data_IF_692474388184
#
_entry.id   IF_692474388184
#
_cell.length_a   1.000
_cell.length_b   1.000
_cell.length_c   1.000
_cell.angle_alpha   90.00
_cell.angle_beta   90.00
_cell.angle_gamma   90.00
#
_symmetry.space_group_name_H-M   'P 1'
#
loop_
_entity.id
_entity.type
_entity.pdbx_description
1 polymer ?
#
# COMPACT_ATOMS: atom_id res chain seq x y z
N UNK A 1 -12.84 11.83 24.49
CA UNK A 1 -13.84 12.85 23.23
C UNK A 1 -14.78 11.83 22.20
N UNK A 2 -15.66 12.56 21.75
CA UNK A 2 -16.48 11.50 20.86
C UNK A 2 -15.93 11.48 19.43
N UNK A 3 -15.52 10.16 18.88
CA UNK A 3 -14.82 10.22 18.13
C UNK A 3 -14.98 10.42 16.33
N UNK A 4 -14.25 11.28 15.76
CA UNK A 4 -14.92 11.74 14.48
C UNK A 4 -15.38 10.49 13.69
N UNK A 5 -16.36 11.02 12.60
CA UNK A 5 -17.51 9.64 11.89
C UNK A 5 -16.61 10.19 10.39
N UNK A 6 -16.87 9.59 9.52
CA UNK A 6 -16.57 9.90 8.14
C UNK A 6 -18.02 10.54 7.41
N UNK A 7 -18.03 11.39 6.59
CA UNK A 7 -19.11 12.48 6.82
C UNK A 7 -19.89 11.25 5.82
N UNK A 8 -19.49 11.08 4.62
CA UNK A 8 -20.24 9.82 3.65
C UNK A 8 -19.49 8.45 3.22
N UNK A 9 -20.21 7.54 3.33
CA UNK A 9 -19.83 6.17 2.61
C UNK A 9 -18.50 6.01 1.93
N UNK A 10 -19.11 7.22 0.65
CA UNK A 10 -18.08 7.44 -0.42
C UNK A 10 -16.74 7.31 0.41
N UNK A 11 -16.88 8.23 1.35
CA UNK A 11 -15.48 8.96 1.95
C UNK A 11 -14.99 7.89 2.36
N UNK A 12 -15.42 7.02 3.06
CA UNK A 12 -15.25 6.14 3.93
C UNK A 12 -14.25 4.97 2.62
N UNK A 13 -14.89 4.36 1.95
CA UNK A 13 -14.93 3.63 1.01
C UNK A 13 -13.26 4.03 -0.24
N UNK A 14 -13.46 5.41 -0.30
CA UNK A 14 -11.66 5.95 -0.87
C UNK A 14 -11.23 6.11 -0.06
N UNK A 15 -11.29 6.70 1.29
CA UNK A 15 -9.93 6.44 1.99
C UNK A 15 -9.58 5.64 2.25
N UNK A 16 -10.07 4.45 2.75
CA UNK A 16 -9.70 3.63 2.91
C UNK A 16 -9.38 2.38 1.85
N UNK A 17 -9.49 2.70 0.60
CA UNK A 17 -8.85 1.93 -0.62
C UNK A 17 -7.72 2.82 -0.99
N UNK A 18 -7.50 4.24 -1.17
CA UNK A 18 -6.43 5.11 -1.08
C UNK A 18 -5.57 4.83 0.36
N UNK A 19 -5.78 4.17 1.14
CA UNK A 19 -4.70 3.78 2.13
C UNK A 19 -4.28 2.34 1.10
N UNK A 20 -4.65 1.35 1.05
CA UNK A 20 -4.36 -0.18 0.38
C UNK A 20 -3.57 0.72 -1.30
N UNK A 21 -4.33 1.45 -2.20
CA UNK A 21 -3.77 1.94 -3.46
C UNK A 21 -2.67 2.64 -2.93
N UNK A 22 -1.93 2.34 -3.29
CA UNK A 22 -0.21 2.69 -3.25
C UNK A 22 0.76 2.40 -4.34
N UNK A 23 2.22 2.37 -3.43
CA UNK A 23 3.09 2.08 -4.28
C UNK A 23 2.99 0.27 -4.80
N UNK A 24 1.89 -0.38 -4.03
CA UNK A 24 2.32 -1.70 -3.99
C UNK A 24 1.45 -2.17 -5.11
N UNK A 25 0.65 -1.45 -5.81
CA UNK A 25 -0.64 -1.43 -6.57
C UNK A 25 0.41 -1.10 -8.40
N UNK A 26 0.56 -0.17 -8.03
CA UNK A 26 1.11 0.76 -9.19
C UNK A 26 2.61 0.66 -9.67
N UNK A 27 3.71 -0.27 -8.66
CA UNK A 27 5.23 -0.26 -8.95
C UNK A 27 5.20 -1.57 -8.92
N UNK A 28 5.22 -1.98 -7.34
CA UNK A 28 5.37 -3.33 -6.77
C UNK A 28 4.60 -4.47 -7.85
N UNK A 29 3.57 -4.32 -8.37
CA UNK A 29 2.84 -5.54 -8.51
C UNK A 29 2.62 -5.79 -10.37
N UNK A 30 3.37 -4.54 -11.35
CA UNK A 30 3.55 -5.31 -12.24
C UNK A 30 4.28 -5.49 -12.50
N UNK A 31 5.89 -5.30 -11.42
CA UNK A 31 7.21 -5.44 -11.06
C UNK A 31 7.20 -7.42 -10.95
N UNK A 32 6.10 -7.40 -9.81
CA UNK A 32 6.47 -8.96 -9.81
C UNK A 32 5.44 -9.81 -10.57
N UNK A 33 4.77 -9.70 -11.53
CA UNK A 33 4.12 -9.92 -12.30
C UNK A 33 4.78 -9.92 -13.73
N UNK A 34 6.34 -8.53 -13.82
CA UNK A 34 6.76 -9.32 -14.86
C UNK A 34 7.86 -10.32 -14.82
N UNK A 35 8.38 -10.03 -13.26
CA UNK A 35 9.39 -10.96 -13.04
C UNK A 35 8.92 -12.55 -12.78
N UNK A 36 7.38 -13.00 -12.77
CA UNK A 36 6.77 -14.36 -12.33
C UNK A 36 5.58 -14.95 -13.87
N UNK A 37 6.13 -14.25 -14.85
CA UNK A 37 5.89 -14.43 -16.16
C UNK A 37 4.01 -13.79 -16.40
N UNK A 38 3.61 -12.91 -15.74
CA UNK A 38 2.09 -12.67 -15.56
C UNK A 38 0.98 -13.34 -15.63
N UNK A 39 0.01 -13.92 -16.55
CA UNK A 39 -1.15 -14.59 -15.91
C UNK A 39 -1.20 -15.35 -14.90
N UNK A 40 -0.54 -16.26 -14.52
CA UNK A 40 -0.50 -16.88 -13.25
C UNK A 40 -0.61 -16.16 -12.43
N UNK A 41 0.62 -15.69 -12.05
CA UNK A 41 0.62 -14.84 -11.19
C UNK A 41 -0.55 -13.74 -10.75
N UNK A 42 -1.13 -12.90 -11.59
CA UNK A 42 -2.45 -12.52 -11.83
C UNK A 42 -3.56 -13.23 -11.11
N UNK A 43 -3.25 -14.57 -12.02
CA UNK A 43 -4.75 -15.53 -11.09
C UNK A 43 -4.81 -15.61 -9.79
N UNK A 44 -3.29 -16.36 -9.01
CA UNK A 44 -3.05 -16.76 -7.82
C UNK A 44 -3.50 -15.29 -7.03
N UNK A 45 -2.64 -14.03 -7.51
CA UNK A 45 -2.94 -12.99 -6.53
C UNK A 45 -4.31 -12.52 -6.24
N UNK A 46 -5.52 -12.87 -7.36
CA UNK A 46 -6.90 -12.73 -6.93
C UNK A 46 -7.53 -13.47 -6.39
N UNK A 47 -6.61 -14.81 -6.34
CA UNK A 47 -7.65 -16.35 -5.58
C UNK A 47 -7.03 -15.56 -4.08
N UNK A 48 -6.05 -15.08 -3.75
CA UNK A 48 -5.26 -15.14 -2.49
C UNK A 48 -5.69 -13.45 -2.40
N UNK A 49 -6.15 -13.15 -2.83
CA UNK A 49 -6.74 -11.38 -2.19
C UNK A 49 -8.28 -11.86 -1.33
N UNK A 50 -9.03 -12.67 -2.10
CA UNK A 50 -10.04 -13.19 -1.59
C UNK A 50 -10.45 -14.15 -0.36
N UNK A 51 -8.91 -15.15 -0.34
CA UNK A 51 -9.46 -16.51 0.81
C UNK A 51 -8.11 -15.55 1.76
N UNK A 52 -7.43 -14.59 1.38
CA UNK A 52 -6.47 -14.17 2.59
C UNK A 52 -7.25 -12.70 3.31
N UNK A 53 -7.38 -11.92 1.84
CA UNK A 53 -7.17 -10.26 2.04
C UNK A 53 -8.04 -9.78 2.55
N UNK A 54 -9.55 -10.31 1.95
CA UNK A 54 -11.16 -9.46 2.31
C UNK A 54 -10.77 -10.46 4.15
N UNK A 55 -10.58 -11.40 4.26
CA UNK A 55 -10.79 -12.11 5.46
C UNK A 55 -9.81 -10.99 6.91
N UNK A 56 -8.62 -11.10 6.39
CA UNK A 56 -7.68 -10.43 7.45
C UNK A 56 -8.27 -8.85 7.29
N UNK A 57 -8.82 -8.16 6.49
CA UNK A 57 -9.41 -6.42 6.28
C UNK A 57 -10.44 -6.52 7.17
N UNK A 58 -11.65 -7.95 6.77
CA UNK A 58 -12.79 -8.15 7.78
C UNK A 58 -12.33 -7.83 9.57
N UNK A 59 -11.19 -8.42 9.78
CA UNK A 59 -10.99 -8.33 11.06
C UNK A 59 -10.31 -7.17 11.69
N UNK A 60 -9.41 -6.40 10.92
CA UNK A 60 -8.79 -5.30 11.11
C UNK A 60 -10.02 -4.04 11.25
N UNK A 61 -11.05 -3.99 10.32
CA UNK A 61 -11.81 -3.53 10.18
C UNK A 61 -13.16 -3.31 11.89
N UNK A 62 -13.13 -5.10 12.15
CA UNK A 62 -13.86 -5.18 12.79
C UNK A 62 -13.51 -5.12 14.01
N UNK A 63 -12.56 -4.88 14.85
CA UNK A 63 -11.89 -4.31 16.08
C UNK A 63 -11.72 -3.07 15.55
N UNK A 64 -11.49 -2.08 14.84
CA UNK A 64 -11.92 -0.72 15.01
C UNK A 64 -13.15 -0.22 15.07
N UNK A 65 -14.00 -0.72 14.51
CA UNK A 65 -15.65 -0.58 14.38
C UNK A 65 -16.28 -0.82 16.08
N UNK A 66 -16.04 -2.18 16.81
CA UNK A 66 -16.20 -2.33 17.73
C UNK A 66 -15.56 -1.42 18.97
N UNK A 67 -14.58 -1.17 19.00
CA UNK A 67 -13.67 -0.13 20.03
C UNK A 67 -13.77 1.15 19.83
N UNK A 68 -14.06 1.49 18.22
CA UNK A 68 -14.01 2.60 18.19
C UNK A 68 -12.98 4.03 18.80
N UNK A 69 -11.58 3.23 18.55
CA UNK A 69 -10.37 3.68 19.26
C UNK A 69 -9.51 3.81 18.14
N UNK A 70 -7.86 3.91 18.23
CA UNK A 70 -6.79 3.40 17.54
C UNK A 70 -6.49 2.10 18.57
N UNK A 71 -4.99 1.91 17.54
CA UNK A 71 -4.93 0.04 17.95
C UNK A 71 -4.66 0.15 19.25
N UNK A 72 -3.91 0.72 20.05
CA UNK A 72 -3.47 0.09 21.38
C UNK A 72 -5.02 0.64 21.94
N UNK A 73 -5.64 1.23 22.20
CA UNK A 73 -6.89 1.48 22.97
C UNK A 73 -7.68 0.74 22.59
N UNK A 74 -7.59 0.33 21.38
CA UNK A 74 -8.90 -0.96 21.04
C UNK A 74 -9.01 -2.36 21.45
N UNK A 75 -7.98 -2.36 21.64
CA UNK A 75 -7.01 -4.09 21.76
C UNK A 75 -7.57 -3.86 23.46
N UNK A 76 -7.09 -2.46 24.02
CA UNK A 76 -7.43 -2.22 25.75
C UNK A 76 -8.85 -2.49 25.80
N UNK A 77 -9.57 -2.26 24.94
CA UNK A 77 -11.26 -1.87 25.28
C UNK A 77 -11.92 -2.97 24.76
N UNK A 78 -11.33 -4.19 24.15
CA UNK A 78 -11.74 -5.59 23.86
C UNK A 78 -11.10 -6.60 24.63
N UNK A 79 -9.79 -6.28 24.82
CA UNK A 79 -9.36 -7.87 25.92
C UNK A 79 -9.85 -8.00 26.78
N UNK A 80 -9.95 -9.31 27.67
CA UNK A 80 -10.37 -9.57 28.85
C UNK A 80 -9.48 -8.93 30.02
N UNK A 81 -10.17 -8.60 31.22
CA UNK A 81 -9.44 -8.23 32.38
C UNK A 81 -8.08 -9.63 32.06
N UNK A 82 -6.82 -8.89 32.38
CA UNK A 82 -5.19 -9.87 32.49
C UNK A 82 -4.87 -9.96 31.47
N UNK A 83 -4.98 -9.66 30.85
CA UNK A 83 -4.63 -10.19 28.99
C UNK A 83 -4.03 -8.45 29.03
N UNK A 84 -2.89 -9.13 27.64
CA UNK A 84 -1.90 -8.32 27.31
C UNK A 84 -2.05 -7.92 25.18
N UNK A 85 -3.15 -8.08 24.48
CA UNK A 85 -3.16 -7.93 23.38
C UNK A 85 -3.03 -6.46 23.28
N UNK A 86 -2.96 -5.71 23.81
CA UNK A 86 -2.90 -4.48 23.33
C UNK A 86 -1.26 -3.85 23.37
N UNK A 87 -0.17 -5.08 23.37
CA UNK A 87 0.78 -4.67 22.87
C UNK A 87 1.18 -4.68 21.32
N UNK A 88 0.22 -5.93 21.21
CA UNK A 88 0.16 -5.63 19.61
C UNK A 88 -0.19 -4.45 18.81
N UNK A 89 -1.05 -3.51 19.67
CA UNK A 89 -1.46 -2.31 19.02
C UNK A 89 0.10 -0.94 19.14
N UNK A 90 1.00 -1.38 20.06
CA UNK A 90 2.18 -0.72 19.83
C UNK A 90 3.43 -1.63 18.89
N UNK A 91 2.93 -2.66 18.83
CA UNK A 91 3.44 -3.42 17.11
C UNK A 91 3.12 -2.51 15.93
N UNK A 92 1.87 -2.51 15.69
CA UNK A 92 1.57 -1.72 14.13
C UNK A 92 1.79 -0.15 14.55
N UNK A 93 2.06 0.36 15.74
CA UNK A 93 2.45 1.89 15.26
C UNK A 93 4.09 1.72 15.29
N UNK A 94 4.97 1.19 15.69
CA UNK A 94 6.20 0.88 15.24
C UNK A 94 5.76 0.57 13.73
N UNK A 95 5.36 -0.33 13.22
CA UNK A 95 5.04 -0.79 12.19
C UNK A 95 4.81 0.39 10.55
N UNK A 96 4.06 0.98 11.89
CA UNK A 96 3.59 2.42 10.95
C UNK A 96 4.54 3.64 10.48
N UNK A 97 5.39 3.71 11.66
CA UNK A 97 6.57 4.52 11.12
C UNK A 97 7.70 3.97 10.73
N UNK A 98 7.98 2.50 10.57
CA UNK A 98 9.21 2.06 9.88
C UNK A 98 8.65 2.25 8.39
N UNK A 99 7.55 1.51 7.77
CA UNK A 99 6.78 1.90 6.70
C UNK A 99 6.80 3.36 6.49
N UNK A 100 6.60 4.44 7.21
CA UNK A 100 6.67 5.66 6.58
C UNK A 100 7.95 6.31 6.30
N UNK A 101 9.06 5.70 7.12
CA UNK A 101 10.63 6.35 6.86
C UNK A 101 10.64 6.09 5.79
N UNK A 102 10.65 5.30 4.75
CA UNK A 102 11.10 4.71 3.40
C UNK A 102 9.83 5.22 2.23
N UNK A 103 8.44 5.04 2.52
CA UNK A 103 7.46 5.15 2.06
C UNK A 103 7.52 6.82 1.78
N UNK A 104 7.78 7.66 2.50
CA UNK A 104 7.74 8.97 2.15
C UNK A 104 8.70 9.35 1.50
N UNK A 105 9.83 9.01 1.13
CA UNK A 105 11.14 9.07 0.83
C UNK A 105 10.84 8.52 -1.31
N UNK A 106 10.24 7.65 -1.10
CA UNK A 106 9.89 6.77 -2.34
C UNK A 106 8.61 7.85 -3.04
N UNK A 107 7.80 8.29 -2.44
CA UNK A 107 6.50 9.18 -2.56
C UNK A 107 7.35 10.97 -3.28
N UNK A 108 8.38 10.89 -2.24
CA UNK A 108 9.28 11.99 -2.97
C UNK A 108 9.82 12.12 -4.08
N UNK A 109 10.31 10.53 -4.43
CA UNK A 109 10.24 10.87 -5.84
C UNK A 109 9.81 10.62 -6.84
N UNK A 110 7.91 10.33 -6.81
CA UNK A 110 7.18 10.50 -7.54
C UNK A 110 7.10 11.42 -7.66
N UNK A 111 7.04 12.57 -6.51
CA UNK A 111 6.80 13.91 -6.65
C UNK A 111 7.89 14.83 -7.69
N UNK A 112 8.57 14.22 -7.26
CA UNK A 112 10.12 15.02 -8.07
C UNK A 112 10.01 14.82 -9.77
N UNK A 113 10.11 13.48 -9.95
CA UNK A 113 9.39 12.86 -10.98
C UNK A 113 8.38 13.86 -12.02
N UNK A 114 7.33 13.54 -11.26
CA UNK A 114 6.25 14.64 -12.06
C UNK A 114 6.57 16.00 -12.20
N UNK A 115 7.84 16.69 -11.40
CA UNK A 115 7.85 18.12 -11.66
C UNK A 115 9.29 18.04 -12.64
N UNK A 116 9.82 16.97 -12.57
CA UNK A 116 11.06 17.07 -13.86
C UNK A 116 10.28 17.22 -15.29
N UNK A 117 9.00 16.02 -15.38
CA UNK A 117 8.36 16.04 -16.58
C UNK A 117 7.70 17.40 -16.69
N UNK A 118 7.03 17.75 -15.86
CA UNK A 118 6.26 18.50 -16.40
C UNK A 118 7.24 20.14 -16.66
N UNK A 119 8.40 19.76 -16.14
CA UNK A 119 9.16 21.44 -16.04
C UNK A 119 9.68 20.55 -17.45
N UNK A 120 10.20 19.61 -18.03
CA UNK A 120 10.69 19.20 -19.54
C UNK A 120 11.92 18.99 -19.13
N UNK A 121 12.39 18.32 -18.48
CA UNK A 121 13.83 18.07 -17.96
C UNK A 121 14.10 17.07 -18.77
N UNK A 122 13.41 15.50 -19.61
CA UNK A 122 12.97 14.73 -19.68
C UNK A 122 12.44 15.01 -21.89
N UNK A 123 13.94 15.00 -22.33
CA UNK A 123 13.44 15.46 -23.94
C UNK A 123 13.45 14.66 -24.59
N UNK A 124 12.54 14.52 -26.00
CA UNK A 124 12.70 13.03 -27.02
C UNK A 124 14.32 12.99 -27.64
N UNK A 125 14.60 11.81 -27.57
CA UNK A 125 15.33 11.28 -28.12
C UNK A 125 16.55 11.19 -26.90
N UNK A 126 16.50 11.60 -25.62
CA UNK A 126 17.45 10.62 -24.64
C UNK A 126 17.22 9.81 -24.28
N UNK A 127 18.82 9.02 -24.67
CA UNK A 127 18.98 7.60 -24.09
C UNK A 127 18.83 7.01 -23.23
N UNK A 128 18.79 5.82 -22.86
CA UNK A 128 18.50 4.94 -21.62
C UNK A 128 19.58 5.11 -20.63
N UNK A 129 20.63 5.43 -20.92
CA UNK A 129 22.00 5.25 -19.57
C UNK A 129 21.75 7.29 -19.67
N UNK A 130 21.21 8.37 -20.29
CA UNK A 130 20.96 9.46 -19.28
C UNK A 130 20.06 9.50 -18.82
N UNK A 131 18.67 8.71 -18.98
CA UNK A 131 17.43 8.70 -18.29
C UNK A 131 17.89 8.32 -16.90
N UNK A 132 18.82 6.72 -16.80
CA UNK A 132 19.55 5.92 -15.83
C UNK A 132 20.04 7.10 -15.16
N UNK A 133 20.91 8.12 -15.45
CA UNK A 133 21.81 8.84 -14.96
C UNK A 133 20.86 9.61 -14.51
N UNK A 134 19.81 10.39 -14.82
CA UNK A 134 19.08 11.33 -13.98
C UNK A 134 18.59 10.56 -12.32
N UNK A 135 18.09 8.98 -12.73
CA UNK A 135 18.14 8.21 -11.49
C UNK A 135 18.87 8.71 -10.31
N UNK A 136 20.37 7.99 -11.01
CA UNK A 136 21.24 8.08 -9.77
C UNK A 136 21.65 9.25 -9.54
N UNK A 137 21.86 10.13 -10.18
CA UNK A 137 21.91 11.84 -9.74
C UNK A 137 20.71 11.93 -8.51
N UNK A 138 19.84 11.75 -8.68
CA UNK A 138 18.83 12.02 -7.37
C UNK A 138 19.10 11.15 -6.76
N UNK A 139 19.18 9.98 -7.00
CA UNK A 139 19.88 9.55 -5.71
C UNK A 139 20.76 9.67 -4.81
N UNK A 140 21.67 9.89 -5.41
CA UNK A 140 23.14 10.42 -4.53
C UNK A 140 23.11 11.99 -4.53
N UNK A 141 22.24 12.71 -4.22
CA UNK A 141 21.73 13.73 -4.54
C UNK A 141 20.97 13.70 -2.93
N UNK A 142 21.51 14.16 -1.54
CA UNK A 142 20.68 14.21 -0.65
C UNK A 142 20.10 15.27 0.11
N UNK A 143 19.71 16.56 -0.79
CA UNK A 143 19.65 18.25 -0.93
C UNK A 143 17.94 17.49 -1.68
N UNK A 144 18.00 17.14 -2.90
CA UNK A 144 16.75 17.02 -3.67
C UNK A 144 15.84 16.02 -3.18
N UNK A 145 16.50 14.72 -2.76
CA UNK A 145 15.45 13.74 -2.35
C UNK A 145 14.84 14.27 -0.90
N UNK A 146 15.49 15.45 0.16
CA UNK A 146 15.15 15.56 1.18
C UNK A 146 14.09 16.48 1.23
N UNK A 147 14.25 17.41 0.17
CA UNK A 147 13.44 18.83 -0.56
C UNK A 147 12.03 18.16 -0.76
N UNK A 148 12.25 16.97 -1.16
CA UNK A 148 10.24 16.15 -1.73
C UNK A 148 10.04 15.31 -0.71
N UNK A 149 10.80 15.06 -0.14
CA UNK A 149 10.32 14.11 0.86
C UNK A 149 9.68 15.00 2.28
N UNK A 150 10.39 15.96 2.46
CA UNK A 150 9.71 17.71 2.96
C UNK A 150 8.69 18.09 2.82
N UNK A 151 8.20 17.90 1.68
CA UNK A 151 6.88 18.61 0.64
C UNK A 151 6.19 17.38 1.19
N UNK A 152 6.25 15.88 0.84
CA UNK A 152 5.34 14.83 1.73
C UNK A 152 5.14 14.59 2.71
N UNK A 153 5.86 14.89 3.95
CA UNK A 153 6.01 14.88 5.08
C UNK A 153 4.80 16.11 5.65
N UNK A 154 5.48 17.19 5.20
CA UNK A 154 4.80 18.23 5.39
C UNK A 154 3.07 18.34 5.10
N UNK A 155 2.91 18.30 3.60
CA UNK A 155 1.73 18.48 3.31
C UNK A 155 0.66 17.30 3.72
N UNK A 156 1.24 16.02 3.98
CA UNK A 156 0.65 14.99 5.14
C UNK A 156 -0.03 15.27 6.09
N UNK A 157 0.89 15.99 7.09
CA UNK A 157 0.46 16.03 8.41
C UNK A 157 0.06 17.66 8.12
N UNK A 158 -0.32 18.86 7.59
CA UNK A 158 -1.07 19.15 7.55
C UNK A 158 -2.50 18.97 6.65
N UNK A 159 -2.57 18.67 6.06
CA UNK A 159 -4.20 17.99 5.51
C UNK A 159 -4.34 17.30 6.75
N UNK A 160 -3.86 16.24 7.34
CA UNK A 160 -4.67 15.04 8.48
C UNK A 160 -4.67 16.80 9.72
N UNK A 161 -3.62 17.63 9.99
CA UNK A 161 -4.49 18.56 10.96
C UNK A 161 -5.85 19.13 11.10
N UNK A 162 -6.55 18.97 9.69
CA UNK A 162 -7.78 19.64 9.54
C UNK A 162 -9.11 18.77 10.10
N UNK A 163 -8.54 17.50 10.31
CA UNK A 163 -9.54 16.37 11.01
C UNK A 163 -9.87 15.44 9.90
N UNK A 164 -10.39 14.29 10.16
CA UNK A 164 -10.98 13.30 9.54
C UNK A 164 -11.81 14.15 8.13
N UNK A 165 -12.84 14.28 8.32
CA UNK A 165 -14.01 14.58 7.08
C UNK A 165 -13.67 16.18 6.44
N UNK A 166 -12.75 17.06 7.25
CA UNK A 166 -12.48 18.14 6.12
C UNK A 166 -11.14 18.01 6.20
N UNK A 167 -10.37 17.70 6.52
CA UNK A 167 -8.71 17.16 5.99
C UNK A 167 -8.84 16.23 4.82
N UNK A 168 -8.53 14.77 5.77
CA UNK A 168 -8.29 13.50 5.06
C UNK A 168 -9.53 13.06 4.27
N UNK A 169 -10.56 13.13 4.42
CA UNK A 169 -12.04 12.57 3.56
C UNK A 169 -12.24 13.48 2.32
N UNK A 170 -12.30 14.76 2.52
CA UNK A 170 -12.48 15.70 1.52
C UNK A 170 -11.18 15.68 0.65
N UNK A 171 -10.13 15.78 0.74
CA UNK A 171 -8.59 15.51 -0.16
C UNK A 171 -8.48 14.58 -0.88
N UNK A 172 -8.39 13.01 0.12
CA UNK A 172 -8.33 11.85 -0.47
C UNK A 172 -9.59 12.18 -1.77
N UNK A 173 -10.59 12.08 -1.59
CA UNK A 173 -11.74 11.73 -2.20
C UNK A 173 -11.54 12.56 -3.65
N UNK A 174 -10.88 13.67 -3.68
CA UNK A 174 -10.67 14.27 -4.82
C UNK A 174 -9.24 14.07 -5.45
N UNK A 175 -8.15 13.10 -4.96
CA UNK A 175 -7.34 12.85 -5.26
C UNK A 175 -7.78 11.45 -5.86
N UNK A 176 -8.44 10.44 -5.29
CA UNK A 176 -8.90 9.24 -5.54
C UNK A 176 -9.86 9.30 -7.21
N UNK A 177 -10.73 10.32 -7.16
CA UNK A 177 -11.38 10.60 -8.26
C UNK A 177 -10.65 10.63 -9.39
N UNK A 178 -9.59 11.69 -9.01
CA UNK A 178 -8.52 12.30 -10.48
C UNK A 178 -8.02 11.15 -10.41
N UNK A 179 -7.31 10.38 -9.72
CA UNK A 179 -6.37 9.06 -10.05
C UNK A 179 -7.08 8.04 -10.69
N UNK A 180 -8.48 7.73 -10.64
CA UNK A 180 -9.40 6.80 -11.32
C UNK A 180 -9.46 7.33 -12.62
N UNK A 181 -9.88 8.47 -12.85
CA UNK A 181 -9.64 9.00 -14.08
C UNK A 181 -8.59 8.98 -14.67
N UNK A 182 -7.65 9.44 -14.26
CA UNK A 182 -6.13 9.30 -14.75
C UNK A 182 -5.56 8.20 -15.38
N UNK A 183 -5.78 7.22 -14.13
CA UNK A 183 -5.86 5.38 -15.08
C UNK A 183 -6.19 5.03 -16.16
N UNK A 184 -7.74 5.47 -16.24
CA UNK A 184 -8.38 5.53 -17.65
C UNK A 184 -7.70 5.79 -18.65
N UNK A 185 -7.58 6.65 -18.52
CA UNK A 185 -6.71 8.05 -19.74
C UNK A 185 -5.40 7.27 -20.05
N UNK A 186 -4.83 6.79 -19.01
CA UNK A 186 -3.70 6.06 -19.03
C UNK A 186 -3.27 4.94 -20.28
N UNK A 187 -4.41 4.01 -19.46
CA UNK A 187 -5.19 2.74 -19.91
C UNK A 187 -5.60 2.88 -21.69
N UNK A 188 -6.17 3.20 -21.58
CA UNK A 188 -6.93 4.11 -23.16
C UNK A 188 -5.71 4.20 -23.67
N UNK A 189 -4.68 5.05 -23.47
CA UNK A 189 -3.88 5.59 -24.04
C UNK A 189 -2.61 4.32 -24.88
N UNK A 190 -2.16 3.67 -23.36
CA UNK A 190 -0.94 2.31 -23.59
C UNK A 190 -2.03 0.93 -24.74
N UNK A 191 -3.67 1.26 -24.51
CA UNK A 191 -3.97 -0.07 -25.37
C UNK A 191 -3.73 0.01 -26.71
N UNK A 192 -3.43 1.58 -27.18
CA UNK A 192 -3.48 2.11 -28.45
C UNK A 192 -2.08 1.58 -29.28
N UNK A 193 -0.98 1.72 -28.36
CA UNK A 193 0.26 1.15 -28.45
C UNK A 193 0.38 0.42 -29.43
N UNK A 194 1.17 -0.01 -30.49
CA UNK A 194 1.59 -0.93 -31.47
C UNK A 194 1.59 -2.09 -30.89
N UNK A 195 2.41 -2.00 -29.65
CA UNK A 195 2.75 -3.51 -29.08
C UNK A 195 2.07 -3.76 -28.26
N UNK A 196 0.59 -3.28 -27.96
CA UNK A 196 -0.44 -3.79 -27.10
C UNK A 196 -0.93 -5.19 -26.61
N UNK A 197 -1.13 -5.75 -28.39
CA UNK A 197 -1.54 -6.91 -27.69
C UNK A 197 -0.96 -8.12 -27.40
N UNK A 198 0.67 -7.21 -27.68
CA UNK A 198 1.45 -8.73 -27.18
C UNK A 198 1.93 -8.57 -25.42
N UNK A 199 1.59 -7.09 -25.60
CA UNK A 199 1.95 -7.13 -23.74
C UNK A 199 0.63 -7.38 -22.93
N UNK A 200 -0.43 -7.33 -23.42
CA UNK A 200 -1.89 -7.63 -22.72
C UNK A 200 -1.51 -9.27 -22.90
N UNK A 201 -1.60 -10.05 -24.00
CA UNK A 201 -1.21 -11.48 -23.81
C UNK A 201 -0.27 -11.78 -22.88
N UNK A 202 0.88 -11.03 -22.48
CA UNK A 202 2.01 -11.63 -21.79
C UNK A 202 1.13 -11.64 -20.30
N UNK A 203 0.62 -10.25 -19.68
CA UNK A 203 0.00 -9.80 -18.87
C UNK A 203 -1.35 -11.21 -18.28
N UNK A 204 -1.89 -11.05 -18.97
CA UNK A 204 -3.23 -12.13 -18.77
C UNK A 204 -3.06 -13.91 -19.28
N UNK A 205 -2.88 -13.63 -20.26
CA UNK A 205 -2.72 -15.09 -20.64
C UNK A 205 -1.64 -16.10 -19.49
N UNK A 206 -1.98 -17.08 -18.76
CA UNK A 206 -1.35 -18.03 -18.53
C UNK A 206 -0.35 -18.56 -19.16
N UNK A 207 1.25 -18.79 -19.15
CA UNK A 207 2.07 -19.40 -19.82
C UNK A 207 2.69 -20.12 -19.05
N UNK A 208 2.80 -21.87 -19.71
CA UNK A 208 3.38 -22.88 -19.34
C UNK A 208 5.02 -22.65 -19.28
N UNK A 209 5.23 -21.69 -19.74
CA UNK A 209 7.17 -21.46 -19.94
C UNK A 209 6.97 -20.71 -18.03
N UNK A 210 6.42 -20.12 -17.92
CA UNK A 210 6.60 -19.47 -16.65
C UNK A 210 6.36 -20.20 -15.58
N UNK A 211 5.72 -21.58 -15.83
CA UNK A 211 5.81 -22.44 -14.70
C UNK A 211 7.11 -23.13 -14.82
N UNK A 212 7.51 -23.53 -15.75
CA UNK A 212 8.68 -23.82 -15.87
C UNK A 212 10.16 -23.30 -15.55
N UNK A 213 10.05 -21.78 -15.85
CA UNK A 213 11.32 -20.98 -15.65
C UNK A 213 10.99 -20.97 -13.73
N UNK A 214 10.08 -20.20 -13.50
CA UNK A 214 9.64 -19.67 -11.97
C UNK A 214 9.60 -20.61 -11.26
N UNK A 215 8.55 -22.13 -11.51
CA UNK A 215 8.63 -22.99 -10.11
C UNK A 215 6.57 -22.27 -10.16
N UNK A 216 5.92 -23.35 -10.06
CA UNK A 216 4.88 -22.90 -9.75
C UNK A 216 4.47 -22.49 -7.87
N UNK A 217 5.30 -23.12 -7.10
CA UNK A 217 5.53 -22.80 -5.59
C UNK A 217 5.77 -21.25 -5.48
N UNK A 218 6.47 -21.14 -6.32
CA UNK A 218 7.00 -19.71 -6.35
C UNK A 218 6.27 -18.55 -6.70
N UNK A 219 5.82 -18.83 -7.80
CA UNK A 219 4.16 -18.03 -8.07
C UNK A 219 3.54 -17.84 -7.23
N UNK A 220 3.10 -18.66 -6.88
CA UNK A 220 1.97 -18.91 -5.39
C UNK A 220 2.31 -18.00 -4.71
N UNK A 221 3.36 -18.41 -4.20
CA UNK A 221 4.04 -17.36 -3.02
C UNK A 221 4.25 -15.94 -3.03
N UNK A 222 4.92 -15.53 -3.89
CA UNK A 222 4.69 -14.37 -4.67
C UNK A 222 3.41 -13.51 -4.70
N UNK A 223 2.79 -14.08 -5.23
CA UNK A 223 1.12 -13.81 -5.15
C UNK A 223 0.39 -13.69 -4.14
N UNK A 224 0.67 -14.67 -2.89
CA UNK A 224 0.10 -14.43 -1.66
C UNK A 224 1.01 -13.08 -0.76
N UNK A 225 2.07 -13.04 -1.26
CA UNK A 225 2.86 -11.48 -0.40
C UNK A 225 2.42 -10.77 -0.62
N UNK A 226 2.14 -10.24 -2.49
CA UNK A 226 1.89 -9.69 -3.41
C UNK A 226 0.11 -9.42 -2.73
N UNK A 227 -0.64 -10.00 -2.24
CA UNK A 227 -2.00 -9.69 -2.01
C UNK A 227 -1.87 -9.00 -0.30
N UNK A 228 -0.57 -9.53 0.84
CA UNK A 228 -1.17 -8.88 1.75
C UNK A 228 -0.45 -7.71 1.47
N UNK A 229 0.68 -7.38 0.61
CA UNK A 229 1.38 -6.41 1.12
C UNK A 229 0.51 -4.61 -0.11
N UNK A 230 -0.30 -5.42 -0.90
CA UNK A 230 -1.53 -4.25 -1.48
C UNK A 230 -2.05 -3.81 -0.65
N UNK A 231 -2.57 -4.50 0.28
CA UNK A 231 -3.80 -4.28 1.11
C UNK A 231 -3.17 -3.31 2.85
N UNK A 232 -1.93 -3.48 2.96
CA UNK A 232 -1.17 -3.06 3.71
C UNK A 232 -1.70 -3.96 5.35
N UNK A 233 -2.16 -4.97 5.46
CA UNK A 233 -2.92 -5.51 6.68
C UNK A 233 -1.46 -6.23 7.52
N UNK A 234 -1.82 -5.75 8.58
CA UNK A 234 -1.57 -6.10 10.09
C UNK A 234 -0.70 -4.97 10.78
N UNK A 235 -0.85 -3.95 10.52
CA UNK A 235 -0.46 -2.51 11.18
C UNK A 235 -1.26 -1.76 11.64
N UNK A 236 -2.80 -2.02 11.45
CA UNK A 236 -3.85 -1.47 12.16
C UNK A 236 -4.33 -0.32 11.35
N UNK A 237 -3.72 -0.33 9.37
CA UNK A 237 -4.27 0.65 8.67
C UNK A 237 -5.64 0.55 8.35
N UNK A 238 -6.14 -0.04 8.39
CA UNK A 238 -7.57 -0.66 8.21
C UNK A 238 -8.38 -0.13 9.59
N UNK A 239 -8.01 -0.84 10.62
CA UNK A 239 -8.78 -0.54 11.96
C UNK A 239 -9.23 0.98 12.03
N UNK A 240 -7.97 1.57 12.04
CA UNK A 240 -8.49 2.99 12.15
C UNK A 240 -9.36 3.67 11.53
N UNK A 241 -9.71 3.03 9.94
CA UNK A 241 -11.35 3.43 9.53
C UNK A 241 -12.14 2.82 9.66
N UNK A 242 -11.89 1.62 9.95
CA UNK A 242 -13.14 0.58 11.06
C UNK A 242 -13.56 1.63 12.21
N UNK A 243 -12.61 2.16 12.87
CA UNK A 243 -13.39 3.38 14.23
C UNK A 243 -13.83 4.27 13.64
N UNK A 244 -13.71 4.88 12.47
CA UNK A 244 -14.75 5.67 11.80
C UNK A 244 -16.09 6.07 11.24
N UNK A 245 -16.31 4.51 11.13
CA UNK A 245 -17.49 4.06 10.22
C UNK A 245 -18.20 3.53 11.22
N UNK A 246 -19.89 4.03 10.67
CA UNK A 246 -20.72 3.20 11.63
C UNK A 246 -21.34 1.94 11.08
N UNK A 247 -22.29 1.51 11.43
CA UNK A 247 -22.52 -0.15 11.40
C UNK A 247 -23.74 -0.25 10.69
N UNK A 248 -24.28 0.59 9.50
CA UNK A 248 -25.14 0.47 9.04
C UNK A 248 -25.07 -0.63 7.34
N UNK A 249 -23.64 -0.93 7.31
CA UNK A 249 -23.07 -1.85 6.53
C UNK A 249 -22.51 -2.92 7.09
N UNK A 250 -22.46 -4.49 6.74
CA UNK A 250 -21.94 -5.23 6.85
C UNK A 250 -19.85 -5.18 6.47
N UNK A 251 -19.09 -5.57 7.32
CA UNK A 251 -17.38 -5.48 7.61
C UNK A 251 -17.50 -6.41 5.88
N UNK A 252 -17.59 -7.31 5.92
CA UNK A 252 -17.45 -8.16 4.59
C UNK A 252 -18.10 -7.66 3.46
N UNK A 253 -18.96 -6.71 3.05
CA UNK A 253 -19.06 -5.87 2.46
C UNK A 253 -18.56 -5.15 1.91
N UNK A 254 -17.78 -3.96 2.98
CA UNK A 254 -16.73 -3.00 2.33
C UNK A 254 -15.57 -3.32 2.21
N UNK A 255 -14.83 -4.34 3.20
CA UNK A 255 -13.79 -4.98 2.78
C UNK A 255 -13.56 -5.54 1.20
N UNK A 256 -15.00 -6.09 0.62
CA UNK A 256 -15.04 -6.77 -0.73
C UNK A 256 -14.65 -5.33 -1.73
N UNK A 257 -15.43 -4.25 -0.93
CA UNK A 257 -15.70 -2.86 -2.35
C UNK A 257 -14.19 -2.38 -1.87
N UNK A 258 -14.06 -2.27 -1.03
CA UNK A 258 -12.21 -1.76 -0.59
C UNK A 258 -11.21 -2.48 -1.95
N UNK A 259 -11.06 -3.76 -1.58
CA UNK A 259 -10.41 -4.90 -2.35
C UNK A 259 -10.36 -4.89 -3.62
N UNK A 260 -11.96 -5.02 -4.22
CA UNK A 260 -12.22 -4.74 -5.46
C UNK A 260 -11.41 -3.24 -6.27
N UNK A 261 -11.14 -1.84 -5.35
CA UNK A 261 -11.25 -1.11 -5.81
C UNK A 261 -9.14 -0.97 -5.73
N UNK A 262 -8.88 -1.27 -4.89
CA UNK A 262 -7.48 -1.69 -5.22
C UNK A 262 -7.07 -2.63 -6.19
N UNK A 263 -7.87 -4.01 -6.48
CA UNK A 263 -7.47 -4.57 -7.31
C UNK A 263 -7.81 -4.40 -8.83
N UNK A 264 -8.68 -3.29 -9.17
CA UNK A 264 -9.01 -2.45 -10.00
C UNK A 264 -7.79 -1.77 -10.82
N UNK A 265 -7.31 -1.06 -9.26
CA UNK A 265 -5.87 -0.37 -9.84
C UNK A 265 -4.55 -0.74 -10.07
N UNK A 266 -4.83 -1.94 -9.57
CA UNK A 266 -3.51 -2.78 -9.89
C UNK A 266 -3.31 -3.39 -11.05
N UNK A 267 -4.86 -4.08 -11.56
CA UNK A 267 -4.67 -4.61 -12.95
C UNK A 267 -4.54 -3.43 -13.44
N UNK A 268 -5.23 -2.10 -13.79
CA UNK A 268 -4.58 -1.16 -14.46
C UNK A 268 -3.67 -0.76 -14.66
N UNK A 269 -3.16 -0.67 -13.88
CA UNK A 269 -1.23 -0.30 -13.90
C UNK A 269 -0.87 -1.16 -14.73
N UNK A 270 -1.29 -2.55 -14.75
CA UNK A 270 -0.51 -3.59 -15.55
C UNK A 270 -1.10 -3.12 -16.92
N UNK A 271 -2.23 -2.79 -17.23
CA UNK A 271 -2.69 -2.57 -18.34
C UNK A 271 -2.34 -1.18 -19.08
N UNK A 272 -1.58 -0.42 -18.19
CA UNK A 272 -0.83 0.82 -18.64
C UNK A 272 0.79 0.34 -18.83
N UNK A 273 1.55 -0.74 -18.23
CA UNK A 273 2.94 -0.52 -17.84
C UNK A 273 3.41 -1.95 -19.08
N UNK A 274 2.20 -2.96 -19.27
CA UNK A 274 2.98 -4.06 -20.12
C UNK A 274 2.49 -3.66 -21.63
N UNK A 275 1.73 -3.11 -22.27
CA UNK A 275 1.10 -2.85 -23.16
C UNK A 275 3.21 -1.28 -24.03
N UNK A 276 2.59 -0.75 -22.61
CA UNK A 276 4.14 0.17 -23.51
C UNK A 276 5.17 -0.26 -23.45
N UNK A 277 5.57 -1.62 -22.42
CA UNK A 277 6.99 -1.79 -22.13
C UNK A 277 7.29 -2.43 -23.58
N UNK A 278 6.45 -3.65 -24.27
CA UNK A 278 6.19 -4.42 -25.22
C UNK A 278 5.90 -3.49 -26.79
N UNK A 279 5.56 -2.33 -26.83
CA UNK A 279 5.72 -1.18 -27.08
C UNK A 279 7.01 -0.53 -28.13
N UNK A 280 7.82 -0.65 -27.10
CA UNK A 280 9.08 0.10 -27.22
C UNK A 280 10.40 -1.18 -26.48
N UNK A 281 9.95 -2.44 -26.34
CA UNK A 281 11.05 -3.29 -26.41
C UNK A 281 11.68 -3.09 -25.00
N UNK A 282 10.73 -2.97 -23.94
CA UNK A 282 11.67 -2.60 -22.74
C UNK A 282 11.23 -3.85 -22.03
N UNK A 283 12.28 -4.64 -21.27
CA UNK A 283 11.72 -5.75 -19.82
C UNK A 283 10.90 -5.09 -18.94
N UNK A 284 9.71 -6.12 -18.50
CA UNK A 284 8.96 -5.09 -17.41
C UNK A 284 9.46 -6.22 -16.10
N UNK A 285 10.41 -6.86 -16.07
CA UNK A 285 11.24 -7.09 -15.01
C UNK A 285 12.07 -6.67 -14.18
N UNK A 286 12.30 -5.38 -14.15
CA UNK A 286 13.37 -4.14 -14.03
C UNK A 286 13.51 -3.65 -12.49
N UNK A 287 12.49 -4.37 -11.57
CA UNK A 287 12.53 -3.88 -10.05
C UNK A 287 11.99 -1.98 -10.27
N UNK A 288 12.65 -1.60 -9.51
CA UNK A 288 12.77 0.29 -9.06
C UNK A 288 13.39 0.48 -10.48
N UNK A 289 13.82 0.61 -11.52
CA UNK A 289 14.41 0.63 -12.46
C UNK A 289 13.41 0.68 -13.83
N UNK A 290 12.31 0.01 -13.55
CA UNK A 290 10.99 0.07 -14.25
C UNK A 290 10.16 1.21 -14.44
N UNK A 291 10.12 1.88 -12.86
CA UNK A 291 9.25 2.86 -12.85
C UNK A 291 9.99 4.26 -13.27
N UNK A 292 11.21 4.28 -12.60
CA UNK A 292 12.23 5.54 -12.93
C UNK A 292 13.47 5.25 -13.69
N UNK A 293 13.66 4.78 -14.25
CA UNK A 293 14.34 4.47 -16.03
C UNK A 293 13.38 4.39 -16.67
N UNK A 294 12.80 2.79 -16.78
CA UNK A 294 12.10 2.38 -18.18
C UNK A 294 10.94 2.54 -18.60
N UNK A 295 10.20 3.34 -18.10
CA UNK A 295 9.20 3.70 -17.91
C UNK A 295 9.50 5.33 -19.07
N UNK A 296 10.19 6.32 -17.78
CA UNK A 296 10.41 7.48 -18.28
C UNK A 296 11.47 7.28 -20.20
N UNK A 297 12.02 5.96 -20.08
CA UNK A 297 12.75 5.75 -21.40
C UNK A 297 12.10 5.67 -22.70
N UNK A 298 10.26 4.91 -22.43
CA UNK A 298 9.50 5.11 -23.08
C UNK A 298 8.58 6.38 -23.39
N UNK A 299 8.59 7.03 -22.44
CA UNK A 299 7.88 8.37 -22.41
C UNK A 299 8.75 9.18 -23.79
N UNK A 300 9.73 9.02 -22.93
CA UNK A 300 10.17 10.42 -24.16
C UNK A 300 10.78 9.97 -25.53
N UNK A 301 10.51 8.54 -25.97
CA UNK A 301 10.19 7.98 -27.39
C UNK A 301 8.85 8.01 -27.93
N UNK A 302 7.78 8.63 -27.37
CA UNK A 302 6.33 8.54 -27.57
C UNK A 302 5.81 9.72 -28.16
N UNK A 303 5.06 10.21 -28.99
CA UNK A 303 4.54 11.38 -29.32
C UNK A 303 3.64 12.28 -27.99
N UNK A 304 3.99 13.20 -27.70
CA UNK A 304 3.25 13.82 -26.40
C UNK A 304 4.00 13.21 -25.04
N UNK A 305 5.62 12.40 -25.10
CA UNK A 305 5.83 11.91 -24.01
C UNK A 305 6.01 12.96 -22.90
N UNK A 306 6.67 13.80 -22.80
CA UNK A 306 6.12 15.25 -22.15
C UNK A 306 4.56 14.98 -21.24
N UNK A 307 3.61 15.38 -21.98
CA UNK A 307 2.45 14.99 -21.06
C UNK A 307 2.17 13.35 -20.51
N UNK A 308 2.21 12.59 -21.11
CA UNK A 308 1.94 11.26 -21.09
C UNK A 308 3.00 10.86 -19.34
N UNK A 309 4.39 11.40 -19.36
CA UNK A 309 4.90 11.20 -18.51
C UNK A 309 4.41 12.09 -17.29
N UNK A 310 4.01 13.48 -17.05
CA UNK A 310 3.31 14.29 -16.53
C UNK A 310 2.43 13.25 -16.38
N UNK A 311 1.25 13.23 -16.85
CA UNK A 311 0.10 12.75 -15.82
C UNK A 311 0.58 11.25 -15.55
N UNK A 312 1.22 10.19 -15.52
CA UNK A 312 2.04 8.92 -14.89
C UNK A 312 2.40 9.47 -13.81
N UNK A 313 3.37 10.21 -13.97
CA UNK A 313 3.83 10.72 -12.32
C UNK A 313 2.91 10.97 -11.36
N UNK A 314 2.08 11.76 -11.76
CA UNK A 314 0.82 12.74 -11.26
C UNK A 314 -0.29 11.54 -10.41
N UNK A 315 -0.42 10.43 -11.46
CA UNK A 315 -1.19 9.05 -10.88
C UNK A 315 -0.09 8.77 -9.87
N UNK A 316 0.69 8.30 -10.26
CA UNK A 316 1.89 7.79 -9.34
C UNK A 316 1.69 8.92 -7.80
N UNK A 317 2.30 9.72 -7.88
CA UNK A 317 2.13 10.51 -6.92
C UNK A 317 0.82 10.44 -6.06
N UNK A 318 -0.43 10.67 -6.53
CA UNK A 318 -1.30 10.51 -6.02
C UNK A 318 -1.47 9.42 -5.15
N UNK A 319 -1.50 8.02 -5.63
CA UNK A 319 -1.60 6.57 -5.70
C UNK A 319 -0.89 6.44 -4.29
N UNK A 320 0.64 7.00 -4.23
CA UNK A 320 1.32 7.06 -3.33
C UNK A 320 1.40 7.85 -2.01
N UNK A 321 0.61 9.20 -2.66
CA UNK A 321 0.50 10.19 -1.47
C UNK A 321 -0.93 10.04 -0.77
N UNK A 322 -2.06 9.03 -0.92
CA UNK A 322 -3.06 8.24 -0.26
C UNK A 322 -2.67 7.89 0.39
N UNK A 323 -1.80 6.96 0.34
CA UNK A 323 -1.73 6.03 1.29
C UNK A 323 -0.60 6.67 2.92
N UNK A 324 -0.16 7.89 2.01
CA UNK A 324 0.76 8.49 3.57
C UNK A 324 -0.13 9.30 4.44
N UNK A 325 -0.98 9.94 3.56
CA UNK A 325 -2.11 10.25 4.15
C UNK A 325 -3.14 9.36 5.39
N UNK A 326 -3.29 8.45 4.91
CA UNK A 326 -3.84 7.22 5.24
C UNK A 326 -3.24 7.14 6.80
N UNK A 327 -1.77 6.52 6.61
CA UNK A 327 -1.12 6.04 7.78
C UNK A 327 -0.89 7.36 8.53
N UNK A 328 -0.58 8.19 8.61
CA UNK A 328 -0.51 9.62 8.87
C UNK A 328 -1.84 10.02 9.86
N UNK A 329 -2.97 9.52 9.17
CA UNK A 329 -4.15 9.66 10.06
C UNK A 329 -4.09 8.66 11.24
N UNK A 330 -3.40 7.14 10.86
CA UNK A 330 -3.40 6.65 11.96
C UNK A 330 -2.76 6.57 13.18
N UNK A 331 -1.41 7.04 12.54
CA UNK A 331 -0.08 7.82 14.23
C UNK A 331 -0.83 8.89 14.74
N UNK A 332 -1.40 9.95 13.96
CA UNK A 332 -2.46 10.95 14.57
C UNK A 332 -3.01 10.50 15.75
N UNK A 333 -4.52 9.56 15.34
CA UNK A 333 -5.52 9.17 16.20
C UNK A 333 -4.63 8.37 16.81
N UNK A 334 -3.49 7.69 17.39
CA UNK A 334 -2.84 6.46 18.34
C UNK A 334 -2.18 8.05 18.82
N UNK A 335 -2.11 8.98 19.12
CA UNK A 335 -1.29 10.48 19.77
C UNK A 335 -2.29 10.77 20.25
N UNK A 336 -3.32 11.05 19.82
CA UNK A 336 -4.30 11.97 20.38
C UNK A 336 -4.94 10.95 21.28
N UNK A 337 -5.54 9.52 21.11
CA UNK A 337 -6.02 8.86 21.97
C UNK A 337 -5.37 8.27 23.25
N UNK A 338 -3.89 7.69 22.97
CA UNK A 338 -2.97 7.55 23.72
C UNK A 338 -2.58 8.44 24.98
N UNK A 339 -1.96 9.46 24.31
CA UNK A 339 -1.01 10.45 25.18
C UNK A 339 -2.04 11.55 25.56
N UNK A 340 -3.63 11.83 24.77
CA UNK A 340 -4.58 12.86 24.82
C UNK A 340 -4.06 14.22 24.73
N UNK A 341 -3.25 14.21 23.77
CA UNK A 341 -2.77 15.70 23.36
C UNK A 341 -3.71 15.90 22.19
N UNK A 342 -3.98 17.58 21.98
CA UNK A 342 -4.54 17.57 20.93
C UNK A 342 -4.02 17.70 19.73
N UNK A 343 -5.10 17.25 18.47
CA UNK A 343 -4.62 17.13 17.15
C UNK A 343 -3.97 17.76 16.11
N UNK A 344 -3.55 19.03 16.65
CA UNK A 344 -2.45 19.82 15.94
C UNK A 344 -1.41 20.05 16.77
N UNK A 345 -0.93 19.37 17.64
CA UNK A 345 0.25 19.05 18.79
C UNK A 345 0.53 18.07 18.35
N UNK A 346 -0.17 16.98 18.28
CA UNK A 346 0.13 15.98 17.65
C UNK A 346 0.60 15.80 16.33
N UNK A 347 0.19 16.42 15.46
CA UNK A 347 0.29 16.66 14.13
C UNK A 347 1.93 17.44 13.75
N UNK A 348 1.91 18.51 14.85
CA UNK A 348 3.18 19.23 14.36
C UNK A 348 4.46 18.24 15.10
N UNK A 349 4.19 17.67 16.44
CA UNK A 349 5.07 16.29 17.31
C UNK A 349 5.30 15.56 15.80
N UNK A 350 4.08 14.73 14.98
CA UNK A 350 4.25 13.62 14.25
C UNK A 350 5.06 14.43 13.26
N UNK A 351 4.79 15.40 12.40
CA UNK A 351 5.61 16.35 11.62
C UNK A 351 7.28 16.18 11.69
N UNK A 352 7.73 16.51 12.85
CA UNK A 352 9.04 16.50 13.01
C UNK A 352 9.59 15.03 13.19
N UNK A 353 8.84 14.46 13.95
CA UNK A 353 9.30 13.34 14.51
C UNK A 353 9.65 12.30 13.11
N UNK A 354 8.71 12.52 11.99
CA UNK A 354 8.68 11.38 10.39
C UNK A 354 9.84 12.45 9.51
N UNK A 355 9.77 13.74 9.74
CA UNK A 355 10.95 14.62 9.17
C UNK A 355 12.40 13.81 9.51
N UNK A 356 13.03 13.84 10.90
CA UNK A 356 13.82 13.22 11.53
C UNK A 356 13.97 11.35 11.14
N UNK A 357 13.12 10.82 11.35
CA UNK A 357 12.62 9.26 11.06
C UNK A 357 13.05 9.23 9.86
N UNK A 358 12.62 9.75 8.64
CA UNK A 358 12.90 9.70 6.92
C UNK A 358 14.43 9.74 6.95
N UNK A 359 15.24 10.57 7.12
CA UNK A 359 16.07 11.03 7.09
C UNK A 359 17.46 10.19 6.72
N UNK A 360 17.22 8.83 7.71
CA UNK A 360 18.30 7.49 7.74
C UNK A 360 17.87 6.41 6.21
N UNK A 361 16.99 6.43 5.99
CA UNK A 361 16.35 5.84 4.42
C UNK A 361 17.36 7.05 2.90
N UNK A 362 16.83 8.32 3.07
CA UNK A 362 17.64 9.14 2.21
C UNK A 362 19.36 8.94 2.64
N UNK A 363 19.81 9.09 3.46
CA UNK A 363 21.41 8.76 4.05
C UNK A 363 21.80 7.57 3.20
N UNK A 364 21.20 6.42 3.33
CA UNK A 364 20.93 5.20 3.26
C UNK A 364 21.85 4.95 1.74
N UNK A 365 21.32 6.07 0.59
CA UNK A 365 21.58 6.35 -0.85
C UNK A 365 22.87 6.84 -1.27
N UNK A 366 23.42 7.97 -0.25
CA UNK A 366 24.47 8.42 -0.62
C UNK A 366 25.43 8.16 0.50
N UNK A 367 25.20 8.87 1.02
CA UNK A 367 26.27 9.26 2.24
C UNK A 367 26.46 8.19 3.17
N UNK A 368 25.41 6.92 3.25
CA UNK A 368 25.41 5.83 4.26
C UNK A 368 25.34 4.71 3.13
N UNK A 369 25.93 5.05 1.91
CA UNK A 369 25.32 4.24 0.88
C UNK A 369 26.08 2.78 1.28
N UNK A 370 26.93 2.51 1.79
CA UNK A 370 28.15 0.77 1.97
C UNK A 370 27.23 0.42 3.36
N UNK A 371 26.38 0.96 4.49
CA UNK A 371 25.76 0.59 5.76
C UNK A 371 24.48 -0.68 5.01
N UNK A 372 24.95 -1.83 5.67
CA UNK A 372 24.50 -2.93 5.69
C UNK A 372 23.63 -2.86 7.03
N UNK A 373 22.24 -3.22 7.30
CA UNK A 373 21.85 -3.12 8.65
C UNK A 373 21.10 -5.00 8.81
N UNK A 374 20.83 -4.89 7.68
CA UNK A 374 20.04 -6.45 8.31
C UNK A 374 21.08 -7.75 6.85
N UNK A 375 21.78 -8.10 7.19
CA UNK A 375 22.44 -9.29 6.19
C UNK A 375 23.40 -7.90 5.20
N UNK A 376 22.94 -8.90 4.36
CA UNK A 376 23.17 -7.28 2.82
C UNK A 376 22.60 -6.58 2.30
N UNK A 377 21.95 -6.24 3.22
CA UNK A 377 20.44 -5.52 2.60
C UNK A 377 20.58 -3.96 3.22
N UNK A 378 20.83 -2.68 2.70
CA UNK A 378 20.86 -1.43 2.61
C UNK A 378 19.58 -1.29 4.03
N UNK A 379 19.83 0.69 3.59
CA UNK A 379 18.49 0.97 4.61
C UNK A 379 17.07 1.04 4.62
N UNK A 380 17.16 1.30 3.03
CA UNK A 380 15.77 1.35 3.02
C UNK A 380 15.15 -0.05 2.82
N UNK A 381 15.80 -1.08 1.91
CA UNK A 381 15.88 -2.75 2.02
C UNK A 381 15.23 -3.45 3.60
N UNK A 382 15.91 -3.04 4.25
CA UNK A 382 16.10 -3.73 5.53
C UNK A 382 14.69 -2.81 6.38
N UNK A 383 14.13 -1.61 6.25
CA UNK A 383 13.26 -1.02 6.58
C UNK A 383 11.87 -1.78 6.07
N UNK A 384 11.99 -2.21 4.50
CA UNK A 384 11.19 -2.82 4.07
C UNK A 384 11.07 -4.11 4.49
N UNK A 385 12.15 -4.74 4.85
CA UNK A 385 12.11 -6.44 4.99
C UNK A 385 11.43 -6.44 6.05
N UNK A 386 11.84 -5.58 7.61
CA UNK A 386 10.60 -5.75 8.78
C UNK A 386 9.47 -5.19 8.69
N UNK A 387 9.67 -4.23 7.69
CA UNK A 387 7.45 -3.97 7.18
C UNK A 387 6.97 -5.33 6.68
N UNK A 388 7.43 -5.18 5.83
CA UNK A 388 6.76 -6.83 4.30
C UNK A 388 6.39 -7.79 5.01
N UNK A 389 8.01 -8.26 5.11
CA UNK A 389 8.73 -9.62 5.71
C UNK A 389 8.35 -10.41 6.62
N UNK A 390 8.36 -9.50 7.76
CA UNK A 390 7.56 -9.22 9.53
C UNK A 390 6.58 -9.05 10.05
N UNK A 391 6.55 -7.81 9.99
CA UNK A 391 5.58 -7.04 10.72
C UNK A 391 4.28 -7.20 10.33
N UNK A 392 4.01 -7.47 9.00
CA UNK A 392 2.42 -7.14 8.41
C UNK A 392 1.98 -8.68 8.50
N UNK A 393 2.57 -10.20 8.12
CA UNK A 393 2.11 -11.09 8.35
C UNK A 393 1.91 -11.67 9.64
N UNK A 394 3.07 -10.96 10.66
CA UNK A 394 2.81 -11.34 12.24
C UNK A 394 1.63 -10.86 12.80
N UNK A 395 1.35 -9.32 12.26
CA UNK A 395 0.24 -8.60 13.03
C UNK A 395 -0.83 -9.29 12.27
N UNK A 396 -1.41 -9.51 11.06
CA UNK A 396 -2.17 -10.35 10.44
C UNK A 396 -2.46 -11.70 11.34
N UNK A 397 -1.50 -12.47 11.30
CA UNK A 397 -1.34 -13.72 12.71
C UNK A 397 -2.11 -13.33 14.01
N UNK A 398 -1.98 -11.94 14.40
CA UNK A 398 -2.27 -11.57 16.09
C UNK A 398 -3.78 -11.30 15.33
N UNK A 399 -4.06 -10.24 14.65
CA UNK A 399 -5.61 -9.81 14.53
C UNK A 399 -6.28 -11.37 14.47
N UNK A 400 -5.83 -12.03 13.26
CA UNK A 400 -6.81 -13.62 13.68
C UNK A 400 -6.93 -14.02 14.83
N UNK A 401 -5.76 -14.34 15.55
CA UNK A 401 -5.54 -14.81 17.00
C UNK A 401 -6.79 -14.23 17.73
N UNK A 402 -7.03 -12.92 17.60
CA UNK A 402 -7.20 -11.93 18.57
C UNK A 402 -9.14 -12.16 18.50
N UNK A 403 -9.51 -12.36 17.00
CA UNK A 403 -10.92 -12.32 16.59
C UNK A 403 -11.10 -13.60 16.53
N UNK A 404 -10.38 -14.66 16.43
CA UNK A 404 -10.91 -15.86 16.53
C UNK A 404 -10.89 -17.21 17.52
N UNK A 405 -9.52 -16.85 18.37
CA UNK A 405 -9.10 -18.03 19.63
C UNK A 405 -10.45 -17.51 20.64
N UNK A 406 -10.54 -18.55 21.83
CA UNK A 406 -10.91 -18.64 22.85
C UNK A 406 -10.42 -17.05 23.88
N UNK A 407 -9.02 -17.30 23.46
CA UNK A 407 -7.93 -16.42 24.62
C UNK A 407 -8.10 -14.39 24.03
N UNK A 408 -8.92 -14.37 22.92
CA UNK A 408 -8.55 -12.86 22.36
C UNK A 408 -10.18 -12.60 22.65
N UNK A 409 -10.78 -11.72 21.55
CA UNK A 409 -12.36 -11.09 21.71
C UNK A 409 -13.40 -12.56 21.27
N UNK A 410 -12.59 -13.18 20.25
CA UNK A 410 -13.08 -14.17 20.46
C UNK A 410 -14.47 -14.02 18.79
N UNK A 411 -14.84 -15.30 18.24
CA UNK A 411 -15.22 -15.61 16.58
C UNK A 411 -16.44 -15.14 16.80
N UNK A 412 -17.32 -15.50 17.90
CA UNK A 412 -18.71 -15.02 17.84
C UNK A 412 -19.05 -13.47 18.29
N UNK A 413 -17.72 -12.72 18.92
CA UNK A 413 -18.18 -11.71 19.18
C UNK A 413 -17.45 -10.76 17.76
N UNK A 414 -16.34 -11.27 17.44
CA UNK A 414 -15.97 -10.34 15.51
C UNK A 414 -16.93 -11.13 14.39
N UNK A 415 -17.74 -12.69 14.63
CA UNK A 415 -18.79 -12.58 14.10
C UNK A 415 -20.19 -12.06 13.86
N UNK A 416 -20.46 -11.82 15.37
CA UNK A 416 -21.75 -10.61 15.34
C UNK A 416 -21.26 -9.15 14.88
N UNK A 417 -19.93 -8.60 15.47
CA UNK A 417 -19.90 -7.40 14.29
C UNK A 417 -19.59 -6.98 13.31
N UNK A 418 -19.29 -8.17 12.54
CA UNK A 418 -19.16 -8.20 11.08
C UNK A 418 -20.00 -8.31 10.37
N UNK A 419 -20.83 -9.33 10.78
CA UNK A 419 -22.38 -9.17 10.17
C UNK A 419 -23.35 -8.41 10.33
N UNK A 420 -22.63 -7.42 11.45
CA UNK A 420 -23.82 -6.00 11.69
C UNK A 420 -24.24 -5.07 10.19
N UNK A 421 -24.86 -4.40 10.56
CA UNK A 421 -25.95 -4.36 8.92
C UNK A 421 -26.29 -4.31 7.91
N UNK A 422 -25.61 -3.98 6.77
CA UNK A 422 -26.65 -4.64 5.52
C UNK A 422 -25.91 -4.51 4.36
N UNK A 423 -26.08 -6.03 3.47
CA UNK A 423 -25.06 -6.53 3.03
C UNK A 423 -24.96 -8.21 3.60
N UNK A 424 -23.42 -8.91 2.66
CA UNK A 424 -23.16 -10.18 2.44
C UNK A 424 -22.79 -10.25 3.86
N UNK A 425 -23.17 -11.32 4.68
CA UNK A 425 -22.86 -11.96 5.54
C UNK A 425 -21.83 -13.03 5.31
N UNK A 426 -20.82 -12.95 6.90
CA UNK A 426 -19.96 -14.02 6.88
C UNK A 426 -20.34 -15.11 7.67
N UNK A 427 -20.97 -16.58 6.80
CA UNK A 427 -21.66 -17.59 7.73
C UNK A 427 -20.30 -18.35 8.59
N UNK A 428 -21.46 -18.90 9.63
CA UNK A 428 -20.38 -19.21 10.72
C UNK A 428 -19.93 -20.80 10.36
N UNK A 429 -19.83 -21.40 9.43
CA UNK A 429 -19.31 -22.40 8.74
C UNK A 429 -17.58 -21.92 8.07
N UNK A 430 -17.45 -20.84 8.02
CA UNK A 430 -16.19 -20.21 7.97
C UNK A 430 -15.52 -20.39 9.36
N UNK A 431 -15.49 -20.83 10.24
CA UNK A 431 -14.95 -20.75 11.66
C UNK A 431 -13.29 -21.92 11.63
N UNK A 432 -13.76 -22.84 10.63
CA UNK A 432 -13.08 -24.10 10.81
C UNK A 432 -11.28 -23.38 9.45
N UNK A 433 -12.09 -22.88 8.96
CA UNK A 433 -11.40 -21.75 7.84
C UNK A 433 -10.04 -20.99 8.79
N UNK A 434 -10.98 -19.96 9.22
CA UNK A 434 -10.61 -18.97 10.11
C UNK A 434 -9.33 -19.61 11.21
N UNK A 435 -9.87 -20.62 11.78
CA UNK A 435 -8.60 -21.14 12.84
C UNK A 435 -7.83 -22.16 12.61
N UNK A 436 -8.09 -22.78 11.42
CA UNK A 436 -6.83 -23.06 10.98
C UNK A 436 -6.24 -23.47 9.35
N UNK A 437 -7.06 -22.90 8.67
CA UNK A 437 -6.65 -22.57 6.91
C UNK A 437 -6.00 -21.73 7.06
N UNK A 438 -6.51 -20.20 7.33
CA UNK A 438 -5.81 -18.79 7.43
C UNK A 438 -4.54 -18.73 8.23
N UNK A 439 -4.64 -19.52 9.24
CA UNK A 439 -3.13 -19.20 10.50
C UNK A 439 -1.97 -19.76 9.60
N UNK A 440 -2.46 -21.02 8.86
CA UNK A 440 -1.25 -21.56 8.15
C UNK A 440 -0.56 -20.81 6.85
N UNK A 441 -1.73 -20.33 5.86
CA UNK A 441 -1.33 -19.73 4.99
C UNK A 441 -0.48 -18.18 5.32
N UNK A 442 -1.05 -17.87 6.85
CA UNK A 442 0.04 -16.50 6.98
C UNK A 442 1.46 -16.92 7.09
N UNK A 443 1.13 -17.79 8.28
CA UNK A 443 2.84 -18.74 8.31
C UNK A 443 4.06 -19.42 7.44
N UNK A 444 2.91 -19.75 6.03
CA UNK A 444 3.83 -19.77 4.78
C UNK A 444 4.19 -18.63 4.59
N UNK A 445 3.79 -17.45 4.25
CA UNK A 445 4.12 -16.25 4.27
C UNK A 445 5.32 -15.63 5.04
N UNK A 446 5.10 -16.09 6.29
CA UNK A 446 5.92 -14.92 7.33
C UNK A 446 7.43 -16.17 6.72
N UNK A 447 7.39 -17.78 6.79
CA UNK A 447 8.51 -18.43 6.76
C UNK A 447 9.47 -17.76 5.86
N UNK A 448 8.67 -17.52 4.15
CA UNK A 448 9.18 -17.31 2.84
C UNK A 448 9.73 -16.24 2.49
N UNK A 449 8.95 -15.26 3.73
CA UNK A 449 9.80 -13.71 4.14
C UNK A 449 11.08 -13.18 4.54
N UNK A 450 11.41 -14.93 5.46
CA UNK A 450 12.66 -14.93 6.16
C UNK A 450 13.55 -15.84 5.59
N UNK A 451 13.36 -16.25 4.56
CA UNK A 451 14.27 -17.20 3.55
C UNK A 451 15.12 -16.55 2.33
#
# INVERSE_FOLDING_TARGET
MQRENFRSRLGFLLVSAGCAIGIGNVWRFPYITGQYGGGYFVLFYLICLVIMGIPVMTMELAVGRASRKSAVQAYQTLEKPGQKWHIHGWFCMLGCCLLMMYYTTVTGWMVDYFYKFLRGDFVAGMGTEEIGGVFSQMLSSPEEMTIFMVIVVVLGFLVCSFGVQKGLERITKVMMIALLALIVVLAVHSLLLPGAAEGMKFYLLPSAESIRTNGLGNIITAAMNQAFFTLSLGIAAMEIFGSYMGREHTLAGEATRICALDTFVAIMAGVIIFPACFSYGVQPDAGPSLIFQTLPSVFVNMEGGRLWGTLFFLFMTFASFSTVLAVFENLLAFAVDTFGISRKKASLIGCIAMLVLSMPCILGFNVWGDLQLIGARGVQDSEDFLVSSLLLPIGSAIYLLFCVSRWGWGFENYLAEANTGKGPKLPRWLRPYFRYVLPLLIIVILVQGLL
#
